data_IF_525633296125
#
_entry.id   IF_525633296125
#
_cell.length_a   1.000
_cell.length_b   1.000
_cell.length_c   1.000
_cell.angle_alpha   90.00
_cell.angle_beta   90.00
_cell.angle_gamma   90.00
#
_symmetry.space_group_name_H-M   'P 1'
#
loop_
_entity.id
_entity.type
_entity.pdbx_description
1 polymer ?
#
# COMPACT_ATOMS: atom_id res chain seq x y z
N UNK A 1 14.95 -12.43 27.51
CA UNK A 1 16.04 -10.76 26.96
C UNK A 1 17.51 -10.57 28.08
N UNK A 2 18.51 -10.50 27.42
CA UNK A 2 19.57 -11.27 28.64
C UNK A 2 19.92 -10.21 29.28
N UNK A 3 20.03 -10.16 30.99
CA UNK A 3 20.41 -8.87 31.71
C UNK A 3 21.53 -8.35 31.57
N UNK A 4 22.16 -9.16 31.17
CA UNK A 4 23.36 -8.33 30.53
C UNK A 4 23.46 -7.05 29.38
N UNK A 5 22.40 -6.84 28.63
CA UNK A 5 22.33 -6.40 27.52
C UNK A 5 21.68 -5.23 28.22
N UNK A 6 20.76 -4.99 29.19
CA UNK A 6 20.05 -3.75 29.93
C UNK A 6 20.95 -3.13 30.43
N UNK A 7 21.86 -3.83 31.53
CA UNK A 7 22.75 -3.22 31.88
C UNK A 7 23.89 -2.50 31.55
N UNK A 8 24.36 -3.13 29.95
CA UNK A 8 25.30 -2.38 29.29
C UNK A 8 25.11 -1.22 28.53
N UNK A 9 23.41 -1.21 28.26
CA UNK A 9 22.85 -0.19 27.56
C UNK A 9 22.44 0.92 28.81
N UNK A 10 22.15 0.47 30.10
CA UNK A 10 22.48 1.74 30.95
C UNK A 10 23.29 2.44 31.18
N UNK A 11 24.86 1.70 31.39
CA UNK A 11 25.77 2.32 31.46
C UNK A 11 26.35 3.49 30.64
N UNK A 12 25.90 2.56 29.09
CA UNK A 12 26.19 3.44 28.07
C UNK A 12 25.29 4.93 28.10
N UNK A 13 24.14 4.26 28.29
CA UNK A 13 23.19 5.92 28.59
C UNK A 13 23.29 6.68 29.83
N UNK A 14 23.54 6.26 30.62
CA UNK A 14 24.11 7.06 31.45
C UNK A 14 25.42 7.76 31.17
N UNK A 15 26.38 7.15 30.62
CA UNK A 15 27.78 7.83 30.13
C UNK A 15 27.19 8.69 29.37
N UNK A 16 26.33 8.89 28.57
CA UNK A 16 26.34 9.66 27.64
C UNK A 16 25.69 10.76 28.03
N UNK A 17 24.64 10.58 28.81
CA UNK A 17 24.22 11.81 29.35
C UNK A 17 25.25 12.16 30.37
N UNK A 18 26.07 11.84 30.83
CA UNK A 18 27.06 12.54 31.87
C UNK A 18 27.77 13.27 30.87
N UNK A 19 28.19 13.15 29.97
CA UNK A 19 29.21 13.26 29.13
C UNK A 19 28.38 14.80 28.09
N UNK A 20 27.24 14.41 27.64
CA UNK A 20 26.51 15.55 27.00
C UNK A 20 25.26 16.47 28.18
N UNK A 21 25.28 16.30 28.55
CA UNK A 21 24.30 16.93 30.05
C UNK A 21 24.07 18.28 29.56
N UNK A 22 24.74 19.05 28.69
CA UNK A 22 24.03 19.82 27.81
C UNK A 22 22.70 19.81 26.87
N UNK A 23 22.70 18.42 26.40
CA UNK A 23 21.81 17.94 25.33
C UNK A 23 20.22 17.78 26.75
N UNK A 24 20.43 17.18 27.50
CA UNK A 24 19.47 17.07 28.81
C UNK A 24 18.84 18.47 29.12
N UNK A 25 19.77 19.24 29.76
CA UNK A 25 19.09 20.69 30.15
C UNK A 25 17.98 21.37 29.08
N UNK A 26 19.03 21.48 27.72
CA UNK A 26 18.07 21.66 26.99
C UNK A 26 17.17 21.16 25.89
N UNK A 27 16.77 19.56 26.47
CA UNK A 27 15.70 18.93 26.29
C UNK A 27 14.63 19.62 26.84
N UNK A 28 15.27 19.66 28.80
CA UNK A 28 14.03 19.93 29.72
C UNK A 28 13.63 21.62 29.23
N UNK A 29 14.80 22.48 29.20
CA UNK A 29 14.07 23.79 28.39
C UNK A 29 13.46 24.05 28.09
N UNK A 30 13.03 23.47 26.33
CA UNK A 30 12.30 22.93 25.47
C UNK A 30 10.97 22.36 25.98
N UNK A 31 11.00 21.41 26.48
CA UNK A 31 9.74 20.69 27.25
C UNK A 31 8.98 21.78 27.85
N UNK A 32 9.57 22.80 28.75
CA UNK A 32 9.15 23.12 30.10
C UNK A 32 8.41 24.67 29.16
N UNK A 33 9.52 24.94 27.65
CA UNK A 33 9.28 26.02 26.73
C UNK A 33 7.83 25.75 26.31
N UNK A 34 7.93 24.40 25.84
CA UNK A 34 6.51 23.97 24.86
C UNK A 34 5.27 23.78 25.87
N UNK A 35 5.49 23.60 27.08
CA UNK A 35 4.62 23.63 27.48
C UNK A 35 3.69 24.93 27.99
N UNK A 36 4.74 25.82 28.79
CA UNK A 36 4.34 27.13 29.11
C UNK A 36 3.99 28.09 28.28
N UNK A 37 4.50 27.46 26.88
CA UNK A 37 4.05 28.91 25.80
C UNK A 37 3.13 27.71 25.14
N UNK A 38 2.17 26.60 25.68
CA UNK A 38 1.02 26.27 24.97
C UNK A 38 1.22 25.65 23.73
N UNK A 39 2.96 25.03 23.52
CA UNK A 39 2.66 24.56 21.76
C UNK A 39 2.30 23.11 20.99
N UNK A 40 2.20 22.46 22.67
CA UNK A 40 2.00 21.19 22.45
C UNK A 40 0.38 21.15 22.52
N UNK A 41 -0.19 21.74 22.88
CA UNK A 41 -1.99 21.80 22.81
C UNK A 41 -1.95 22.35 21.70
N UNK A 42 -1.86 23.55 20.80
CA UNK A 42 -2.03 23.90 19.80
C UNK A 42 -1.75 22.93 18.66
N UNK A 43 -0.33 22.01 18.72
CA UNK A 43 0.05 21.08 17.98
C UNK A 43 -1.65 20.34 18.15
N UNK A 44 -1.61 19.75 19.07
CA UNK A 44 -2.61 18.72 19.46
C UNK A 44 -3.94 18.73 18.88
N UNK A 45 -4.42 20.09 18.86
CA UNK A 45 -5.49 20.84 18.65
C UNK A 45 -5.23 20.50 16.95
N UNK A 46 -4.81 21.32 15.77
CA UNK A 46 -3.83 21.02 14.83
C UNK A 46 -3.94 19.40 14.04
N UNK A 47 -3.17 18.46 14.98
CA UNK A 47 -3.33 17.48 14.46
C UNK A 47 -5.26 16.50 14.42
N UNK A 48 -5.84 16.74 15.52
CA UNK A 48 -7.09 16.20 16.21
C UNK A 48 -7.91 16.59 14.67
N UNK A 49 -7.94 17.75 14.25
CA UNK A 49 -8.69 18.57 13.52
C UNK A 49 -8.52 18.15 12.34
N UNK A 50 -6.98 17.90 11.92
CA UNK A 50 -6.48 17.17 10.64
C UNK A 50 -6.76 15.39 10.70
N UNK A 51 -6.73 15.13 11.59
CA UNK A 51 -7.34 13.55 11.70
C UNK A 51 -9.05 13.33 11.75
N UNK A 52 -9.66 14.38 12.25
CA UNK A 52 -10.83 14.49 12.06
C UNK A 52 -11.24 15.09 10.69
N UNK A 53 -10.89 15.81 9.88
CA UNK A 53 -11.04 15.88 8.82
C UNK A 53 -10.76 14.70 7.51
N UNK A 54 -9.26 13.67 7.43
CA UNK A 54 -9.53 12.86 7.15
C UNK A 54 -9.92 11.99 7.16
N UNK A 55 -10.85 11.67 8.07
CA UNK A 55 -12.11 10.57 8.64
C UNK A 55 -12.72 11.06 7.84
N UNK A 56 -13.33 12.25 7.85
CA UNK A 56 -14.73 13.15 6.87
C UNK A 56 -14.53 12.31 5.68
N UNK A 57 -13.07 12.96 4.88
CA UNK A 57 -13.14 12.54 3.76
C UNK A 57 -12.80 11.25 3.75
N UNK A 58 -12.24 10.24 4.00
CA UNK A 58 -11.72 8.74 3.63
C UNK A 58 -13.11 7.81 3.54
N UNK A 59 -14.31 7.98 4.86
CA UNK A 59 -15.09 7.04 5.12
C UNK A 59 -16.09 7.42 3.93
N UNK A 60 -16.37 8.19 3.81
CA UNK A 60 -17.41 8.08 2.63
C UNK A 60 -16.89 7.86 0.95
N UNK A 61 -15.35 8.24 1.06
CA UNK A 61 -14.99 7.72 -0.46
C UNK A 61 -15.00 5.86 0.00
N UNK A 62 -14.55 5.10 0.56
CA UNK A 62 -14.57 4.02 1.17
C UNK A 62 -15.68 3.10 0.96
N UNK A 63 -16.96 3.84 1.38
CA UNK A 63 -18.41 3.82 1.56
C UNK A 63 -18.62 3.87 0.02
N UNK A 64 -18.65 4.88 -0.38
CA UNK A 64 -18.65 5.15 -2.18
C UNK A 64 -17.80 3.66 -3.11
N UNK A 65 -17.11 3.29 -2.68
CA UNK A 65 -16.40 2.65 -3.34
C UNK A 65 -16.83 1.06 -3.10
N UNK A 66 -16.83 0.51 -1.97
CA UNK A 66 -17.51 -0.41 -1.40
C UNK A 66 -19.12 -0.48 -1.90
N UNK A 67 -20.03 0.52 -1.70
CA UNK A 67 -21.24 0.53 -2.37
C UNK A 67 -21.16 -0.24 -4.16
N UNK A 68 -20.08 0.92 -4.65
CA UNK A 68 -20.15 0.28 -6.45
C UNK A 68 -19.36 -0.91 -6.73
N UNK A 69 -18.34 -1.91 -5.60
CA UNK A 69 -18.24 -2.96 -5.62
C UNK A 69 -19.36 -3.62 -5.30
N UNK A 70 -20.13 -3.38 -4.38
CA UNK A 70 -21.14 -4.94 -4.12
C UNK A 70 -22.64 -4.91 -5.18
N UNK A 71 -23.18 -3.40 -5.64
CA UNK A 71 -23.63 -3.49 -6.91
C UNK A 71 -22.71 -3.49 -8.18
N UNK A 72 -21.96 -3.81 -8.50
CA UNK A 72 -21.06 -4.76 -9.40
C UNK A 72 -21.32 -6.39 -9.45
N UNK A 73 -21.10 -6.83 -7.75
CA UNK A 73 -21.51 -8.08 -7.67
C UNK A 73 -22.93 -8.72 -7.84
N UNK A 74 -23.64 -7.41 -7.47
CA UNK A 74 -25.33 -8.00 -7.66
C UNK A 74 -26.07 -7.85 -9.01
N UNK A 75 -25.25 -6.94 -9.45
CA UNK A 75 -25.46 -6.90 -11.23
C UNK A 75 -25.35 -7.88 -12.09
N UNK A 76 -24.01 -8.48 -11.86
CA UNK A 76 -23.16 -9.86 -12.70
C UNK A 76 -22.96 -10.58 -11.04
N UNK A 77 -24.28 -11.61 -10.83
CA UNK A 77 -24.13 -12.62 -9.92
C UNK A 77 -23.26 -13.82 -10.41
N UNK A 78 -23.54 -13.74 -11.73
CA UNK A 78 -23.23 -15.33 -12.86
C UNK A 78 -21.61 -15.69 -12.66
N UNK A 79 -21.15 -14.93 -11.57
CA UNK A 79 -19.53 -15.73 -11.35
C UNK A 79 -18.76 -15.23 -13.12
N UNK A 80 -19.21 -14.17 -13.87
CA UNK A 80 -18.46 -13.78 -14.98
C UNK A 80 -17.10 -13.52 -14.43
N UNK A 81 -16.04 -14.20 -15.43
CA UNK A 81 -14.79 -14.16 -15.17
C UNK A 81 -13.84 -12.50 -14.98
N UNK A 82 -13.73 -11.53 -14.04
CA UNK A 82 -13.16 -10.54 -14.47
C UNK A 82 -11.91 -10.28 -15.16
N UNK A 83 -11.86 -9.71 -16.23
CA UNK A 83 -10.56 -9.58 -17.09
C UNK A 83 -9.68 -8.26 -16.89
N UNK A 84 -9.04 -8.25 -15.91
CA UNK A 84 -8.25 -6.76 -15.54
C UNK A 84 -7.44 -6.85 -17.25
N UNK A 85 -7.70 -5.97 -17.59
CA UNK A 85 -7.01 -5.20 -18.74
C UNK A 85 -6.07 -4.33 -18.91
N UNK A 86 -4.59 -4.27 -19.03
CA UNK A 86 -3.51 -2.92 -18.73
C UNK A 86 -4.02 -2.38 -20.10
N UNK A 87 -4.16 -0.49 -19.63
CA UNK A 87 -4.65 0.53 -20.91
C UNK A 87 -3.44 0.38 -21.71
N UNK A 88 -2.21 0.05 -21.64
CA UNK A 88 -1.49 0.27 -22.46
C UNK A 88 -0.75 -0.44 -23.40
N UNK A 89 -1.62 -2.07 -23.28
CA UNK A 89 -1.48 -2.92 -24.82
C UNK A 89 -2.23 -2.10 -26.01
N UNK A 90 -1.71 -2.12 -27.05
CA UNK A 90 -2.37 -1.23 -28.23
C UNK A 90 -3.18 -2.62 -28.45
N UNK A 91 -4.48 -2.38 -29.14
CA UNK A 91 -5.06 -3.04 -29.86
C UNK A 91 -4.78 -3.72 -31.02
N UNK A 92 -4.92 -4.77 -31.74
CA UNK A 92 -4.08 -5.27 -33.20
C UNK A 92 -5.41 -6.26 -33.35
N UNK A 93 -5.50 -6.04 -34.63
CA UNK A 93 -6.90 -7.33 -35.41
C UNK A 93 -6.18 -8.47 -35.83
N UNK A 94 -5.05 -8.81 -35.28
CA UNK A 94 -4.58 -9.97 -35.86
C UNK A 94 -4.43 -11.12 -34.40
N UNK A 95 -5.20 -11.82 -34.82
CA UNK A 95 -5.01 -12.94 -33.85
C UNK A 95 -3.71 -12.90 -32.79
N UNK A 96 -4.36 -13.67 -31.79
CA UNK A 96 -2.99 -13.97 -30.26
C UNK A 96 -3.67 -14.33 -29.12
N UNK A 97 -2.69 -15.05 -28.36
CA UNK A 97 -2.71 -15.46 -26.70
C UNK A 97 -2.86 -14.72 -26.02
N UNK A 98 -3.62 -14.65 -24.95
CA UNK A 98 -3.86 -13.56 -23.73
C UNK A 98 -3.23 -14.53 -23.02
N UNK A 99 -1.89 -14.08 -22.25
CA UNK A 99 -1.07 -14.30 -21.11
C UNK A 99 -1.39 -13.52 -19.84
N UNK A 100 -2.26 -14.33 -18.61
CA UNK A 100 -2.52 -13.68 -17.42
C UNK A 100 -2.39 -14.56 -16.56
N UNK A 101 -2.23 -13.78 -15.38
CA UNK A 101 -2.13 -14.61 -14.15
C UNK A 101 -3.29 -14.65 -13.48
N UNK A 102 -3.70 -15.56 -12.44
CA UNK A 102 -5.45 -16.02 -12.02
C UNK A 102 -4.98 -15.60 -10.72
N UNK A 103 -5.58 -14.49 -10.07
CA UNK A 103 -5.97 -13.39 -8.84
C UNK A 103 -6.59 -14.54 -8.15
N UNK A 104 -8.08 -14.79 -8.28
CA UNK A 104 -8.88 -15.10 -7.92
C UNK A 104 -9.96 -16.32 -8.33
N UNK A 105 -10.57 -16.67 -7.66
CA UNK A 105 -11.65 -17.56 -8.56
C UNK A 105 -12.37 -16.89 -9.58
N UNK A 106 -12.54 -15.97 -9.46
CA UNK A 106 -13.41 -14.92 -10.73
C UNK A 106 -12.57 -14.08 -11.26
N UNK A 107 -11.33 -13.99 -10.92
CA UNK A 107 -10.63 -12.58 -11.16
C UNK A 107 -9.02 -12.98 -12.24
N UNK A 108 -8.97 -12.62 -13.65
CA UNK A 108 -8.05 -12.89 -13.99
C UNK A 108 -7.10 -11.35 -14.65
N UNK A 109 -5.66 -11.57 -14.34
CA UNK A 109 -5.32 -10.10 -14.94
C UNK A 109 -3.89 -10.21 -15.97
N UNK A 110 -4.32 -9.67 -17.18
CA UNK A 110 -3.75 -10.08 -18.37
C UNK A 110 -2.25 -9.10 -17.68
N UNK A 111 -1.25 -10.29 -18.89
CA UNK A 111 0.25 -9.71 -18.53
C UNK A 111 1.08 -9.13 -19.87
N UNK A 112 0.44 -10.32 -20.76
CA UNK A 112 0.83 -10.05 -22.03
C UNK A 112 -0.28 -10.40 -22.67
N UNK A 113 0.47 -10.00 -24.88
CA UNK A 113 -1.04 -10.55 -25.57
C UNK A 113 0.35 -11.00 -26.28
N UNK A 114 0.59 -12.27 -26.58
CA UNK A 114 1.40 -13.06 -27.81
C UNK A 114 0.48 -12.60 -29.34
N UNK A 115 1.15 -11.95 -30.15
CA UNK A 115 0.56 -12.04 -31.69
C UNK A 115 1.32 -12.35 -32.43
N UNK A 116 0.23 -13.00 -33.61
CA UNK A 116 0.53 -13.85 -34.79
C UNK A 116 1.62 -15.16 -34.74
N UNK A 117 0.33 -15.79 -33.58
CA UNK A 117 0.61 -16.94 -33.05
C UNK A 117 -0.31 -17.95 -34.48
N UNK A 118 0.33 -18.64 -35.55
CA UNK A 118 -0.10 -19.82 -36.06
C UNK A 118 -0.74 -20.82 -35.07
N UNK A 119 -1.81 -21.00 -35.28
CA UNK A 119 -2.74 -22.14 -34.46
C UNK A 119 -2.68 -23.53 -35.36
N UNK A 120 -2.26 -24.49 -34.99
CA UNK A 120 -2.31 -25.35 -35.80
C UNK A 120 -3.79 -26.06 -35.71
N UNK A 121 -4.63 -26.53 -36.27
CA UNK A 121 -5.84 -26.74 -36.21
C UNK A 121 -6.13 -28.37 -35.40
N UNK A 122 -4.61 -28.80 -34.64
CA UNK A 122 -4.39 -29.88 -33.77
C UNK A 122 -4.50 -29.52 -32.46
N UNK A 123 -3.96 -27.82 -32.36
CA UNK A 123 -3.64 -27.67 -30.90
C UNK A 123 -2.30 -27.95 -30.50
N UNK A 124 -1.79 -28.44 -31.38
CA UNK A 124 -0.11 -28.29 -31.11
C UNK A 124 0.52 -27.20 -31.09
N UNK A 125 1.42 -26.30 -30.90
CA UNK A 125 2.38 -25.40 -30.44
C UNK A 125 3.52 -25.49 -31.23
N UNK A 126 3.45 -25.58 -32.47
CA UNK A 126 4.86 -25.26 -33.82
C UNK A 126 5.74 -24.48 -33.38
N UNK A 127 6.81 -25.04 -32.66
CA UNK A 127 8.17 -24.90 -32.36
C UNK A 127 9.05 -24.95 -33.63
N UNK A 128 8.77 -23.53 -34.60
CA UNK A 128 9.50 -23.79 -35.87
C UNK A 128 11.20 -23.41 -34.74
N UNK A 129 11.92 -24.26 -35.02
CA UNK A 129 13.43 -24.24 -35.33
C UNK A 129 13.79 -23.65 -36.69
N UNK A 130 14.86 -22.83 -36.83
CA UNK A 130 15.87 -21.99 -37.45
C UNK A 130 14.96 -21.05 -37.36
#
# INVERSE_FOLDING_TARGET
MHPFSVLTLGIFVAGYITARWDLVTRLYELAIFAWDHGVITRSLKAFLVLTIFFIVLIVPIERIAARESDIAFMIAPNGLMRIFWPTDIARSDKAGVIIGWRNSDLDMVVVAILREVDVSPDGSFGSHSC
#
